data_IF_689077735470
#
_entry.id   IF_689077735470
#
_cell.length_a   1.000
_cell.length_b   1.000
_cell.length_c   1.000
_cell.angle_alpha   90.00
_cell.angle_beta   90.00
_cell.angle_gamma   90.00
#
_symmetry.space_group_name_H-M   'P 1'
#
loop_
_entity.id
_entity.type
_entity.pdbx_description
1 polymer ?
#
# COMPACT_ATOMS: atom_id res chain seq x y z
N UNK A 1 -0.45 0.79 29.71
CA UNK A 1 -1.74 1.32 28.67
C UNK A 1 -1.77 -0.18 28.02
N UNK A 2 -3.24 -1.04 27.93
CA UNK A 2 -3.41 -2.23 27.22
C UNK A 2 -3.21 -2.07 26.09
N UNK A 3 -2.37 -3.16 25.43
CA UNK A 3 -2.23 -2.75 23.76
C UNK A 3 -3.60 -3.21 23.31
N UNK A 4 -3.94 -2.43 22.89
CA UNK A 4 -4.85 -3.31 21.56
C UNK A 4 -4.18 -4.49 20.55
N UNK A 5 -4.87 -5.79 21.28
CA UNK A 5 -4.52 -6.67 20.49
C UNK A 5 -4.94 -6.64 19.43
N UNK A 6 -4.16 -6.48 17.90
CA UNK A 6 -4.50 -5.92 16.56
C UNK A 6 -4.71 -7.73 15.74
N UNK A 7 -5.89 -7.66 15.69
CA UNK A 7 -6.14 -8.65 14.59
C UNK A 7 -6.66 -8.88 13.23
N UNK A 8 -5.82 -10.09 12.34
CA UNK A 8 -6.85 -9.26 11.18
C UNK A 8 -7.65 -10.32 10.75
N UNK A 9 -9.21 -9.63 10.07
CA UNK A 9 -10.79 -10.34 9.95
C UNK A 9 -10.14 -11.37 8.64
N UNK A 10 -11.07 -12.13 8.91
CA UNK A 10 -11.41 -13.19 7.69
C UNK A 10 -10.85 -12.97 6.43
N UNK A 11 -11.75 -11.36 6.36
CA UNK A 11 -11.33 -10.75 5.10
C UNK A 11 -9.98 -10.58 4.27
N UNK A 12 -9.68 -9.75 5.52
CA UNK A 12 -8.18 -9.28 5.35
C UNK A 12 -7.01 -10.38 5.54
N UNK A 13 -7.47 -11.60 6.37
CA UNK A 13 -6.63 -12.83 5.84
C UNK A 13 -6.88 -13.25 4.17
N UNK A 14 -7.79 -13.47 3.91
CA UNK A 14 -8.25 -13.79 2.48
C UNK A 14 -7.31 -13.08 1.29
N UNK A 15 -7.36 -11.94 1.56
CA UNK A 15 -6.78 -10.88 0.55
C UNK A 15 -5.36 -10.66 0.61
N UNK A 16 -4.51 -10.97 2.29
CA UNK A 16 -3.36 -11.23 1.78
C UNK A 16 -3.11 -12.32 1.21
N UNK A 17 -3.42 -13.54 1.80
CA UNK A 17 -3.46 -14.78 1.00
C UNK A 17 -3.18 -15.41 -0.69
N UNK A 18 -4.31 -14.12 -1.28
CA UNK A 18 -4.20 -13.82 -2.43
C UNK A 18 -3.20 -13.12 -2.90
N UNK A 19 -2.85 -12.21 -2.29
CA UNK A 19 -2.01 -10.71 -3.38
C UNK A 19 -0.01 -11.62 -2.87
N UNK A 20 -0.42 -12.48 -1.66
CA UNK A 20 1.14 -13.11 -1.77
C UNK A 20 1.59 -14.60 -2.58
N UNK A 21 0.21 -15.14 -3.20
CA UNK A 21 0.57 -15.88 -4.11
C UNK A 21 1.06 -15.36 -5.55
N UNK A 22 0.52 -13.81 -5.53
CA UNK A 22 0.90 -13.27 -6.84
C UNK A 22 2.11 -12.32 -6.77
N UNK A 23 3.27 -13.18 -6.83
CA UNK A 23 4.92 -12.88 -7.04
C UNK A 23 5.06 -13.48 -8.24
N UNK A 24 5.00 -12.58 -9.92
CA UNK A 24 4.93 -12.85 -10.83
C UNK A 24 6.11 -12.55 -11.52
N UNK A 25 7.33 -11.79 -11.26
CA UNK A 25 8.43 -11.05 -11.42
C UNK A 25 9.46 -10.90 -10.18
N UNK A 26 9.08 -10.54 -9.72
CA UNK A 26 9.77 -10.22 -8.45
C UNK A 26 10.32 -8.80 -7.97
N UNK A 27 9.65 -8.09 -9.06
CA UNK A 27 9.56 -6.38 -8.88
C UNK A 27 9.26 -5.90 -8.28
N UNK A 28 8.32 -6.17 -6.73
CA UNK A 28 7.97 -5.82 -5.87
C UNK A 28 9.27 -5.90 -4.46
N UNK A 29 9.68 -7.32 -5.16
CA UNK A 29 10.69 -7.69 -4.00
C UNK A 29 11.92 -6.87 -4.22
N UNK A 30 12.48 -6.36 -5.57
CA UNK A 30 13.48 -5.51 -5.80
C UNK A 30 12.99 -4.72 -5.09
N UNK A 31 11.91 -3.84 -5.63
CA UNK A 31 11.60 -1.91 -5.12
C UNK A 31 11.79 -2.53 -3.43
N UNK A 32 11.05 -2.75 -3.19
CA UNK A 32 10.84 -3.29 -1.61
C UNK A 32 12.51 -3.39 -0.89
N UNK A 33 13.27 -3.99 -1.31
CA UNK A 33 15.41 -4.00 -0.96
C UNK A 33 15.31 -2.95 -1.62
N UNK A 34 15.23 -2.02 -2.43
CA UNK A 34 16.01 -0.25 -2.93
C UNK A 34 15.52 0.37 -1.61
N UNK A 35 14.06 0.50 -1.67
CA UNK A 35 13.21 1.05 -0.41
C UNK A 35 14.26 1.07 0.97
N UNK A 36 14.16 -0.23 1.44
CA UNK A 36 14.56 -0.71 2.50
C UNK A 36 15.97 -0.21 2.63
N UNK A 37 17.10 -0.14 1.67
CA UNK A 37 18.54 0.58 1.26
C UNK A 37 18.34 1.91 1.57
N UNK A 38 17.80 2.48 0.64
CA UNK A 38 17.98 3.74 0.00
C UNK A 38 16.72 4.62 0.70
N UNK A 39 15.73 4.39 0.95
CA UNK A 39 14.42 4.78 1.60
C UNK A 39 13.88 4.83 2.87
N UNK A 40 14.52 4.67 3.85
CA UNK A 40 13.82 4.13 5.48
C UNK A 40 13.51 5.18 5.82
N UNK A 41 13.98 6.42 5.70
CA UNK A 41 13.32 7.79 5.98
C UNK A 41 11.84 7.47 5.88
N UNK A 42 11.41 7.39 4.52
CA UNK A 42 10.38 7.47 4.31
C UNK A 42 9.49 6.06 4.38
N UNK A 43 8.24 6.67 5.33
CA UNK A 43 7.70 5.88 6.12
C UNK A 43 6.62 5.00 5.29
N UNK A 44 6.42 5.54 4.33
CA UNK A 44 5.05 5.00 3.25
C UNK A 44 5.07 6.22 1.86
N UNK A 45 4.19 5.60 1.09
CA UNK A 45 4.27 6.69 -0.14
C UNK A 45 3.58 5.61 -1.34
N UNK A 46 3.63 6.28 -2.37
CA UNK A 46 3.63 6.15 -4.09
C UNK A 46 4.56 6.93 -4.72
N UNK A 47 5.00 6.06 -5.51
CA UNK A 47 6.08 6.20 -7.03
C UNK A 47 6.04 5.90 -8.00
N UNK A 48 5.82 6.56 -9.25
CA UNK A 48 5.78 5.97 -10.70
C UNK A 48 7.06 4.70 -10.88
N UNK A 49 7.04 3.93 -11.38
CA UNK A 49 7.95 3.00 -11.91
C UNK A 49 8.87 3.72 -13.32
N UNK A 50 10.02 3.17 -12.32
CA UNK A 50 11.16 4.02 -13.31
C UNK A 50 10.99 3.00 -15.04
N UNK A 51 10.50 3.14 -15.87
CA UNK A 51 10.16 2.60 -17.03
C UNK A 51 12.10 2.01 -17.88
N UNK A 52 13.28 2.66 -17.43
CA UNK A 52 14.15 2.76 -17.82
C UNK A 52 14.93 0.98 -17.48
N UNK A 53 14.38 1.14 -15.47
CA UNK A 53 14.77 -0.16 -14.74
C UNK A 53 13.74 -1.13 -14.83
N UNK A 54 12.73 -0.99 -15.25
CA UNK A 54 11.46 -1.63 -15.50
C UNK A 54 10.69 -1.20 -16.58
N UNK A 55 11.18 -1.96 -17.59
CA UNK A 55 9.84 -1.71 -18.98
C UNK A 55 8.58 -1.96 -19.28
N UNK A 56 8.50 -2.91 -18.09
CA UNK A 56 6.73 -3.65 -18.30
C UNK A 56 5.98 -2.46 -17.28
N UNK A 57 6.96 -2.22 -16.72
CA UNK A 57 6.24 -0.85 -15.65
C UNK A 57 5.96 0.09 -15.78
N UNK A 58 6.15 0.75 -17.38
CA UNK A 58 5.66 2.29 -17.97
C UNK A 58 4.22 2.61 -17.79
N UNK A 59 4.29 3.89 -17.19
CA UNK A 59 2.40 4.61 -16.69
C UNK A 59 2.13 3.64 -15.46
N UNK A 60 2.92 2.74 -14.91
CA UNK A 60 2.51 2.23 -13.47
C UNK A 60 3.07 2.37 -12.23
N UNK A 61 2.92 2.26 -11.02
CA UNK A 61 2.91 2.60 -9.61
C UNK A 61 3.44 1.74 -8.88
N UNK A 62 4.02 1.95 -7.96
CA UNK A 62 4.15 1.02 -6.93
C UNK A 62 4.09 2.08 -5.51
N UNK A 63 3.23 0.82 -4.65
CA UNK A 63 2.82 1.66 -3.24
C UNK A 63 3.78 0.80 -2.44
N UNK A 64 4.11 1.42 -1.36
CA UNK A 64 5.24 0.72 -0.50
C UNK A 64 4.96 1.10 1.49
N UNK A 65 5.67 0.79 2.21
CA UNK A 65 5.64 0.91 3.51
C UNK A 65 6.86 0.20 4.24
N UNK A 66 7.18 0.87 5.23
CA UNK A 66 8.24 0.49 5.66
C UNK A 66 7.76 0.43 7.49
N UNK A 67 6.86 -0.91 8.01
CA UNK A 67 6.42 -0.98 9.30
C UNK A 67 6.68 -2.39 9.70
N UNK A 68 7.62 -2.95 9.14
CA UNK A 68 7.30 -4.75 10.00
C UNK A 68 6.68 -5.70 9.71
N UNK A 69 6.18 -5.37 7.99
CA UNK A 69 5.09 -6.18 7.78
C UNK A 69 5.05 -8.12 8.25
N UNK A 70 5.87 -8.83 8.29
CA UNK A 70 6.61 -10.03 8.87
C UNK A 70 5.73 -10.18 10.85
N UNK A 71 6.36 -9.01 11.30
CA UNK A 71 6.07 -9.64 12.91
C UNK A 71 5.29 -8.14 12.78
N UNK A 72 4.97 -7.10 12.67
CA UNK A 72 3.75 -6.92 13.03
C UNK A 72 2.20 -6.58 12.49
N UNK A 73 1.50 -6.65 13.14
CA UNK A 73 -0.32 -6.62 12.68
C UNK A 73 -0.59 -5.99 11.77
N UNK A 74 -0.10 -4.39 11.97
CA UNK A 74 -0.73 -3.45 11.80
C UNK A 74 -0.20 -3.57 10.89
N UNK A 75 0.75 -3.73 10.35
CA UNK A 75 1.70 -3.59 8.74
C UNK A 75 0.60 -4.51 7.68
N UNK A 76 0.69 -5.68 8.20
CA UNK A 76 -0.54 -6.44 7.42
C UNK A 76 -2.12 -6.59 7.14
N UNK A 77 -2.37 -5.66 7.99
CA UNK A 77 -3.75 -5.12 8.20
C UNK A 77 -4.10 -3.62 6.85
N UNK A 78 -2.77 -3.04 7.37
CA UNK A 78 -2.39 -2.01 6.51
C UNK A 78 -2.41 -2.42 5.05
N UNK A 79 -1.41 -3.44 4.53
CA UNK A 79 -1.34 -3.87 3.16
C UNK A 79 -2.99 -3.88 2.73
N UNK A 80 -3.70 -5.28 3.51
CA UNK A 80 -4.87 -5.51 3.22
C UNK A 80 -6.14 -4.35 2.75
N UNK A 81 -5.67 -3.59 4.14
CA UNK A 81 -7.04 -2.08 3.47
C UNK A 81 -6.37 -1.46 2.46
N UNK A 82 -5.50 -1.36 2.34
CA UNK A 82 -4.82 -0.36 0.94
C UNK A 82 -5.55 -1.51 -0.01
N UNK A 83 -4.55 -2.71 -0.27
CA UNK A 83 -5.72 -3.37 -1.21
C UNK A 83 -7.17 -3.36 -1.59
N UNK A 84 -8.19 -3.82 -0.37
CA UNK A 84 -9.47 -3.64 -0.31
C UNK A 84 -10.04 -2.07 -0.84
N UNK A 85 -8.92 -1.26 -1.10
CA UNK A 85 -9.26 0.54 -1.23
C UNK A 85 -9.11 0.67 -2.91
N UNK A 86 -8.13 -0.49 -3.19
CA UNK A 86 -7.84 -0.35 -4.52
C UNK A 86 -8.60 -0.93 -5.13
N UNK A 87 -9.04 -1.94 -5.29
CA UNK A 87 -9.91 -3.07 -5.41
C UNK A 87 -11.31 -1.99 -5.66
N UNK A 88 -11.65 -1.27 -4.90
CA UNK A 88 -12.89 -0.44 -4.54
C UNK A 88 -12.82 0.59 -5.71
N UNK A 89 -11.61 0.85 -6.33
CA UNK A 89 -11.37 1.97 -7.11
C UNK A 89 -11.26 1.19 -8.45
N UNK A 90 -11.37 -0.26 -8.43
CA UNK A 90 -11.10 -0.82 -9.65
C UNK A 90 -9.71 -0.62 -10.08
N UNK A 91 -8.18 -0.27 -9.42
CA UNK A 91 -7.26 -0.12 -9.40
C UNK A 91 -6.94 -1.74 -9.20
N UNK A 92 -6.09 -2.11 -10.25
CA UNK A 92 -5.38 -3.78 -10.10
C UNK A 92 -4.20 -3.32 -9.28
N UNK A 93 -4.01 -4.67 -8.87
CA UNK A 93 -3.09 -5.22 -7.95
C UNK A 93 -2.21 -5.81 -8.91
N UNK A 94 -1.17 -5.81 -9.36
CA UNK A 94 -0.17 -6.81 -10.27
C UNK A 94 1.16 -7.61 -9.48
N UNK A 95 1.52 -7.08 -8.06
CA UNK A 95 2.24 -8.08 -7.66
C UNK A 95 2.38 -7.01 -6.19
N UNK A 96 2.87 -8.20 -4.84
CA UNK A 96 3.15 -8.02 -3.76
C UNK A 96 4.29 -8.29 -3.69
N UNK A 97 5.24 -7.63 -2.51
CA UNK A 97 6.83 -7.84 -2.52
C UNK A 97 7.07 -7.64 -1.61
N UNK A 98 8.28 -8.32 -0.96
CA UNK A 98 8.67 -7.91 0.83
C UNK A 98 10.48 -7.66 0.65
N UNK A 99 10.47 -6.75 0.72
CA UNK A 99 12.57 -6.82 1.12
C UNK A 99 12.94 -7.89 2.04
N UNK A 100 14.23 -7.89 2.11
CA UNK A 100 15.01 -8.73 2.42
C UNK A 100 14.41 -9.83 4.06
N UNK A 101 14.77 -9.00 4.98
CA UNK A 101 14.12 -9.18 6.29
C UNK A 101 12.20 -9.18 6.83
N UNK A 102 11.47 -8.94 5.46
CA UNK A 102 10.03 -8.32 5.49
C UNK A 102 9.77 -7.16 6.32
N UNK A 103 10.83 -6.12 6.67
CA UNK A 103 10.74 -5.52 6.96
C UNK A 103 9.57 -4.13 6.05
N UNK A 104 10.39 -4.04 4.88
CA UNK A 104 9.44 -3.48 3.71
C UNK A 104 8.68 -4.16 3.05
N UNK A 105 7.43 -3.70 2.50
CA UNK A 105 6.45 -4.17 1.97
C UNK A 105 6.31 -3.03 0.60
N UNK A 106 5.51 -3.62 -0.88
CA UNK A 106 5.91 -3.08 -1.85
C UNK A 106 4.43 -3.80 -2.67
N UNK A 107 3.44 -2.95 -3.07
CA UNK A 107 2.87 -3.69 -4.18
C UNK A 107 2.68 -2.36 -5.85
N UNK A 108 2.48 -3.19 -6.88
CA UNK A 108 3.03 -2.75 -7.99
C UNK A 108 0.99 -2.68 -8.61
N UNK A 109 0.87 -1.63 -8.81
CA UNK A 109 -0.55 -1.59 -9.47
C UNK A 109 -0.55 -0.42 -10.61
N UNK A 110 -1.92 -1.11 -11.10
CA UNK A 110 -2.42 -0.58 -12.62
C UNK A 110 -2.97 1.14 -12.44
N UNK A 111 -1.85 2.02 -12.15
CA UNK A 111 -2.31 3.33 -11.87
C UNK A 111 -0.89 4.20 -12.18
N UNK A 112 -1.06 5.22 -12.84
CA UNK A 112 0.24 6.34 -12.79
C UNK A 112 0.01 7.45 -12.38
N UNK A 113 -1.72 7.61 -11.04
CA UNK A 113 -1.63 8.39 -10.40
C UNK A 113 -0.94 8.34 -9.00
N UNK A 114 0.21 9.13 -8.65
CA UNK A 114 1.15 9.29 -7.76
C UNK A 114 0.36 9.32 -6.58
N UNK A 115 -0.54 10.67 -6.37
CA UNK A 115 -1.16 11.18 -5.97
C UNK A 115 -1.80 10.52 -5.09
N UNK A 116 -3.09 10.15 -5.75
CA UNK A 116 -4.26 9.62 -5.67
C UNK A 116 -3.16 7.83 -4.14
N UNK A 117 -2.35 7.45 -4.45
CA UNK A 117 -2.16 6.04 -4.12
C UNK A 117 -1.39 6.73 -3.10
N UNK A 118 -0.55 7.71 -2.68
CA UNK A 118 0.17 8.16 -1.90
C UNK A 118 -1.17 8.30 -0.73
N UNK A 119 -2.25 9.28 -1.27
CA UNK A 119 -3.22 9.56 0.15
C UNK A 119 -3.87 8.15 0.59
N UNK A 120 -4.55 7.46 -0.60
CA UNK A 120 -4.69 5.84 -0.26
C UNK A 120 -3.70 5.40 1.26
N UNK A 121 -2.15 5.01 1.10
CA UNK A 121 -1.82 4.32 1.50
C UNK A 121 -1.20 4.90 3.47
N UNK A 122 -1.49 6.94 3.32
CA UNK A 122 -1.71 7.66 4.51
C UNK A 122 -2.73 7.30 5.03
N UNK A 123 -4.60 7.62 4.36
CA UNK A 123 -5.02 7.03 4.74
C UNK A 123 -5.45 5.60 5.83
N UNK A 124 -5.38 5.22 4.63
CA UNK A 124 -5.42 3.76 5.92
C UNK A 124 -4.22 3.44 7.31
N UNK A 125 -3.17 4.27 6.96
CA UNK A 125 -2.32 3.86 7.98
C UNK A 125 -2.66 5.04 9.03
N UNK A 126 -2.88 5.95 8.89
CA UNK A 126 -4.18 6.78 9.88
C UNK A 126 -4.84 6.13 10.83
N UNK A 127 -5.74 5.46 10.02
CA UNK A 127 -6.87 5.06 10.44
C UNK A 127 -6.60 3.79 11.20
N UNK A 128 -5.51 2.75 11.22
CA UNK A 128 -5.04 1.66 11.63
C UNK A 128 -4.34 2.16 13.12
N UNK A 129 -3.00 3.16 12.58
CA UNK A 129 -2.60 3.70 13.77
C UNK A 129 -3.01 4.52 15.03
N UNK A 130 -3.57 5.63 14.21
CA UNK A 130 -4.01 6.86 15.11
C UNK A 130 -4.78 6.59 15.88
N UNK A 131 -6.23 6.50 15.31
CA UNK A 131 -7.62 6.20 15.70
C UNK A 131 -8.24 7.37 16.41
N UNK A 132 -7.88 8.59 16.16
CA UNK A 132 -8.36 9.59 16.48
C UNK A 132 -9.13 10.58 15.62
N UNK A 133 -7.85 11.21 14.73
CA UNK A 133 -8.21 12.22 13.99
C UNK A 133 -7.44 11.93 12.52
N UNK A 134 -7.90 11.59 11.57
CA UNK A 134 -7.16 11.41 9.76
C UNK A 134 -7.02 11.99 8.91
N UNK A 135 -6.27 13.38 9.38
CA UNK A 135 -5.61 14.09 8.09
C UNK A 135 -5.87 14.13 6.81
N UNK A 136 -5.74 12.81 6.35
CA UNK A 136 -5.49 12.49 4.80
C UNK A 136 -7.05 12.43 4.41
N UNK A 137 -8.52 12.01 5.48
CA UNK A 137 -9.19 11.63 5.11
C UNK A 137 -10.11 12.64 4.17
N UNK A 138 -10.25 13.89 4.24
CA UNK A 138 -10.48 15.04 3.76
C UNK A 138 -10.13 14.87 2.38
N UNK A 139 -8.57 15.15 2.61
CA UNK A 139 -7.53 15.23 1.44
C UNK A 139 -7.94 13.98 0.56
N UNK A 140 -8.53 12.72 0.85
CA UNK A 140 -8.37 11.86 -0.13
C UNK A 140 -10.03 12.04 -1.00
N UNK A 141 -11.04 12.45 0.42
CA UNK A 141 -12.53 12.37 -0.45
C UNK A 141 -12.12 13.71 -1.71
N UNK A 142 -11.80 14.89 -0.74
CA UNK A 142 -11.31 16.26 -1.86
C UNK A 142 -10.67 15.65 -3.06
N UNK A 143 -9.79 14.51 -3.70
CA UNK A 143 -9.04 14.55 -4.26
C UNK A 143 -10.32 13.27 -5.47
N UNK A 144 -10.63 12.30 -4.78
CA UNK A 144 -11.47 11.68 -5.23
C UNK A 144 -13.29 12.29 -5.79
N UNK A 145 -13.57 13.52 -5.15
CA UNK A 145 -14.67 14.11 -5.61
C UNK A 145 -14.30 15.11 -7.22
N UNK A 146 -13.25 15.90 -7.09
CA UNK A 146 -12.57 16.21 -7.91
C UNK A 146 -12.14 15.18 -9.27
N UNK A 147 -11.77 14.22 -9.01
CA UNK A 147 -11.49 12.88 -10.34
C UNK A 147 -12.97 12.64 -10.73
N UNK A 148 -13.94 12.96 -9.78
CA UNK A 148 -15.47 12.26 -10.33
C UNK A 148 -16.09 10.66 -9.93
N UNK A 149 -14.98 10.33 -8.54
CA UNK A 149 -15.29 9.08 -8.03
C UNK A 149 -16.60 9.37 -6.94
N UNK A 150 -17.68 8.61 -7.14
CA UNK A 150 -18.82 8.59 -5.47
C UNK A 150 -18.46 8.26 -4.51
N UNK A 151 -17.51 9.42 -3.69
CA UNK A 151 -17.53 9.29 -2.33
C UNK A 151 -18.65 8.78 -1.54
N UNK A 152 -18.83 7.29 -0.96
CA UNK A 152 -19.95 6.70 -0.11
C UNK A 152 -19.49 7.07 1.16
N UNK A 153 -19.97 8.09 1.61
CA UNK A 153 -19.57 8.27 3.08
C UNK A 153 -19.87 7.12 4.51
#
# INVERSE_FOLDING_TARGET
MKTKQYRLTKAEKTLLDRIQQRNLIGVCNLMATQIYREHMSVHRGAWLIDEDEFPEGEGECLIFGNDSFTSDVRARKEVAQVVSRLDSLAIRVFEFGLGPDGYTWALWVDSDDEELLDLIVWDVWFDITVGKENPMKEKLNEYLDEMGYEVTA
#
